data_IF_414045528615
#
_entry.id   IF_414045528615
#
_cell.length_a   1.000
_cell.length_b   1.000
_cell.length_c   1.000
_cell.angle_alpha   90.00
_cell.angle_beta   90.00
_cell.angle_gamma   90.00
#
_symmetry.space_group_name_H-M   'P 1'
#
loop_
_entity.id
_entity.type
_entity.pdbx_description
1 polymer ?
#
# COMPACT_ATOMS: atom_id res chain seq x y z
N UNK A 1 0.90 14.42 32.62
CA UNK A 1 1.45 13.79 31.24
C UNK A 1 1.09 12.22 31.31
N UNK A 2 0.62 11.30 30.23
CA UNK A 2 0.77 10.10 30.58
C UNK A 2 1.80 9.59 29.42
N UNK A 3 2.59 8.37 29.59
CA UNK A 3 3.57 8.16 29.12
C UNK A 3 3.11 6.45 29.02
N UNK A 4 3.72 6.29 27.84
CA UNK A 4 3.37 4.98 27.33
C UNK A 4 4.93 4.53 27.00
N UNK A 5 5.27 3.50 28.03
CA UNK A 5 6.58 2.44 28.00
C UNK A 5 6.75 1.57 27.32
N UNK A 6 5.49 0.90 26.78
CA UNK A 6 5.85 -0.65 26.21
C UNK A 6 5.17 -0.48 24.67
N UNK A 7 5.55 -0.97 23.91
CA UNK A 7 4.84 -1.68 23.01
C UNK A 7 3.50 -1.42 22.91
N UNK A 8 2.73 -0.83 22.27
CA UNK A 8 1.60 -1.25 21.97
C UNK A 8 1.34 -1.43 20.29
N UNK A 9 1.10 -3.11 20.00
CA UNK A 9 0.67 -2.99 18.52
C UNK A 9 -0.55 -2.53 18.57
N UNK A 10 -0.46 -2.04 17.48
CA UNK A 10 -1.68 -1.63 16.09
C UNK A 10 -1.79 -2.46 15.12
N UNK A 11 -2.96 -1.89 14.55
CA UNK A 11 -3.76 -2.80 13.09
C UNK A 11 -2.45 -2.69 12.07
N UNK A 12 -1.99 -3.44 11.55
CA UNK A 12 -0.69 -3.26 10.45
C UNK A 12 -1.18 -2.22 9.78
N UNK A 13 -0.35 -1.80 9.01
CA UNK A 13 -0.08 -0.84 7.71
C UNK A 13 0.76 -1.55 6.49
N UNK A 14 0.74 -1.95 5.74
CA UNK A 14 1.23 -2.96 4.82
C UNK A 14 1.42 -2.29 3.53
N UNK A 15 2.09 -2.33 2.82
CA UNK A 15 2.38 -2.17 1.17
C UNK A 15 2.89 -3.57 0.82
N UNK A 16 2.01 -4.05 -0.28
CA UNK A 16 3.44 -5.13 -1.07
C UNK A 16 3.25 -4.74 -2.17
N UNK A 17 4.11 -4.90 -2.76
CA UNK A 17 4.23 -4.90 -4.36
C UNK A 17 5.40 -5.52 -4.84
N UNK A 18 5.18 -5.54 -6.31
CA UNK A 18 5.59 -6.68 -7.02
C UNK A 18 5.62 -6.36 -8.78
N UNK A 19 5.59 -7.46 -9.61
CA UNK A 19 5.59 -7.36 -10.49
C UNK A 19 3.73 -7.99 -11.09
N UNK A 20 3.14 -7.72 -12.34
CA UNK A 20 2.21 -8.46 -12.44
C UNK A 20 2.09 -10.02 -12.13
N UNK A 21 0.97 -10.93 -11.90
CA UNK A 21 0.94 -11.81 -11.91
C UNK A 21 1.91 -12.96 -10.54
N UNK A 22 2.97 -12.37 -10.08
CA UNK A 22 3.64 -12.25 -8.66
C UNK A 22 2.97 -12.92 -7.69
N UNK A 23 1.65 -13.09 -7.97
CA UNK A 23 1.18 -13.25 -6.63
C UNK A 23 0.54 -12.54 -5.59
N UNK A 24 0.61 -10.88 -5.57
CA UNK A 24 0.66 -10.44 -4.55
C UNK A 24 -1.08 -10.13 -3.91
N UNK A 25 -2.08 -10.62 -4.43
CA UNK A 25 -3.53 -10.65 -4.09
C UNK A 25 -3.89 -11.84 -3.22
N UNK A 26 -3.01 -13.24 -3.67
CA UNK A 26 -2.92 -14.14 -3.34
C UNK A 26 -2.36 -14.42 -1.93
N UNK A 27 -1.28 -13.34 -1.57
CA UNK A 27 -0.59 -13.40 -0.64
C UNK A 27 -1.51 -12.33 0.37
N UNK A 28 -1.92 -11.39 -0.31
CA UNK A 28 -2.69 -10.18 0.79
C UNK A 28 -4.02 -11.05 0.99
N UNK A 29 -4.51 -12.21 0.65
CA UNK A 29 -5.77 -13.41 0.70
C UNK A 29 -5.75 -14.02 1.75
N UNK A 30 -4.38 -13.90 2.54
CA UNK A 30 -4.23 -14.54 3.80
C UNK A 30 -3.92 -13.89 4.68
N UNK A 31 -4.12 -12.48 4.47
CA UNK A 31 -3.95 -11.68 5.76
C UNK A 31 -5.38 -11.97 6.82
N UNK A 32 -5.69 -11.41 8.02
CA UNK A 32 -6.77 -12.01 8.95
C UNK A 32 -8.23 -11.03 8.29
N UNK A 33 -8.93 -12.25 8.22
CA UNK A 33 -10.62 -11.75 7.50
C UNK A 33 -10.24 -10.78 6.37
N UNK A 34 -9.70 -10.69 5.37
CA UNK A 34 -9.70 -9.91 4.51
C UNK A 34 -11.02 -9.29 3.57
N UNK A 35 -11.05 -7.19 3.21
CA UNK A 35 -11.83 -7.13 2.59
C UNK A 35 -11.33 -6.39 1.44
N UNK A 36 -11.45 -7.04 0.20
CA UNK A 36 -10.80 -6.22 -0.63
C UNK A 36 -12.07 -5.17 -1.47
N UNK A 37 -11.16 -4.05 -1.81
CA UNK A 37 -11.75 -2.83 -2.45
C UNK A 37 -10.98 -3.29 -3.98
N UNK A 38 -11.35 -3.97 -5.00
CA UNK A 38 -11.31 -4.04 -5.91
C UNK A 38 -11.11 -2.77 -7.10
N UNK A 39 -9.89 -2.46 -7.54
CA UNK A 39 -9.82 -1.00 -8.61
C UNK A 39 -9.39 -1.96 -9.65
N UNK A 40 -9.16 -3.15 -10.19
CA UNK A 40 -8.35 -3.92 -11.45
C UNK A 40 -9.79 -4.41 -12.02
N UNK A 41 -10.32 -5.20 -11.43
CA UNK A 41 -11.43 -6.25 -11.77
C UNK A 41 -10.45 -7.60 -11.89
N UNK A 42 -9.48 -7.71 -11.43
CA UNK A 42 -8.22 -8.99 -10.96
C UNK A 42 -8.53 -10.29 -10.46
N UNK A 43 -9.64 -10.12 -9.50
CA UNK A 43 -9.82 -10.61 -8.44
C UNK A 43 -10.98 -12.05 -8.59
N UNK A 44 -11.29 -11.94 -10.13
CA UNK A 44 -13.24 -12.98 -10.62
C UNK A 44 -12.69 -14.54 -10.61
N UNK A 45 -11.11 -14.80 -9.88
CA UNK A 45 -11.03 -16.42 -9.78
C UNK A 45 -10.29 -16.09 -8.66
N UNK A 46 -10.58 -15.29 -7.47
CA UNK A 46 -9.98 -15.71 -6.05
C UNK A 46 -11.59 -16.20 -5.64
N UNK A 47 -11.70 -16.57 -4.42
CA UNK A 47 -12.89 -16.92 -3.14
C UNK A 47 -12.35 -15.91 -2.12
N UNK A 48 -12.73 -14.75 -2.26
CA UNK A 48 -12.36 -13.78 -1.20
C UNK A 48 -13.38 -12.41 -0.94
N UNK A 49 -14.00 -12.05 0.07
CA UNK A 49 -14.47 -10.93 -0.09
C UNK A 49 -13.83 -9.83 -1.03
N UNK A 50 -14.96 -9.51 -1.91
CA UNK A 50 -14.56 -7.82 -2.37
C UNK A 50 -15.78 -6.88 -2.92
N UNK A 51 -15.39 -5.79 -3.00
CA UNK A 51 -16.11 -4.72 -3.78
C UNK A 51 -16.07 -5.06 -5.17
N UNK A 52 -17.29 -5.09 -5.85
CA UNK A 52 -17.36 -4.82 -7.36
C UNK A 52 -16.56 -3.72 -7.81
N UNK A 53 -15.80 -4.14 -8.71
CA UNK A 53 -14.90 -3.18 -9.78
C UNK A 53 -14.85 -1.45 -9.37
N UNK A 54 -14.68 -0.85 -8.63
CA UNK A 54 -14.72 0.32 -8.15
C UNK A 54 -13.84 1.56 -9.15
N UNK A 55 -14.75 2.60 -9.76
CA UNK A 55 -13.73 3.36 -11.27
C UNK A 55 -14.29 4.49 -10.71
N UNK A 56 -15.22 5.13 -9.67
CA UNK A 56 -14.58 6.24 -9.19
C UNK A 56 -14.38 6.56 -7.74
N UNK A 57 -13.69 7.80 -7.39
CA UNK A 57 -13.37 8.39 -6.17
C UNK A 57 -14.68 8.29 -5.27
N UNK A 58 -15.99 8.67 -5.40
CA UNK A 58 -16.58 8.67 -4.70
C UNK A 58 -17.03 7.02 -4.47
N UNK A 59 -17.28 6.14 -5.15
CA UNK A 59 -17.47 4.87 -4.95
C UNK A 59 -16.15 4.58 -3.90
N UNK A 60 -15.63 4.76 -3.90
CA UNK A 60 -14.16 4.54 -3.03
C UNK A 60 -14.57 4.88 -1.74
N UNK A 61 -14.60 6.49 -1.67
CA UNK A 61 -14.70 7.21 -0.27
C UNK A 61 -15.79 6.32 0.31
N UNK A 62 -17.12 5.53 -0.51
CA UNK A 62 -18.50 5.84 0.36
C UNK A 62 -17.85 4.07 0.68
N UNK A 63 -17.84 3.03 0.30
CA UNK A 63 -17.14 1.93 0.76
C UNK A 63 -15.99 2.20 2.01
N UNK A 64 -15.12 2.49 1.80
CA UNK A 64 -14.54 3.10 3.13
C UNK A 64 -15.18 3.52 4.09
N UNK A 65 -16.35 4.82 3.84
CA UNK A 65 -17.24 5.38 4.66
C UNK A 65 -18.43 4.20 5.68
N UNK A 66 -18.70 2.98 4.66
CA UNK A 66 -19.57 2.10 5.14
C UNK A 66 -19.11 1.06 6.62
N UNK A 67 -17.44 0.88 6.11
CA UNK A 67 -16.71 0.00 6.62
C UNK A 67 -16.19 0.93 8.18
N UNK A 68 -16.15 2.35 7.95
CA UNK A 68 -15.47 3.20 9.01
C UNK A 68 -17.40 3.04 10.10
N UNK A 69 -18.48 3.58 9.31
CA UNK A 69 -19.57 3.52 10.20
C UNK A 69 -20.04 2.08 11.19
N UNK A 70 -19.42 1.16 9.77
CA UNK A 70 -19.72 -0.41 10.81
C UNK A 70 -19.27 -0.75 12.14
N UNK A 71 -17.75 -0.11 11.98
CA UNK A 71 -16.59 -0.11 13.17
C UNK A 71 -16.81 0.36 14.52
N UNK A 72 -17.73 1.74 14.41
CA UNK A 72 -18.45 2.64 14.66
C UNK A 72 -19.68 2.16 15.75
N UNK A 73 -20.42 1.30 14.92
CA UNK A 73 -21.49 0.52 15.10
C UNK A 73 -20.94 -0.54 16.10
N UNK A 74 -19.77 -0.70 16.44
CA UNK A 74 -19.33 -1.76 16.97
C UNK A 74 -19.51 -3.81 15.65
N UNK A 75 -19.80 -2.97 14.91
CA UNK A 75 -20.11 -4.39 13.97
C UNK A 75 -19.41 -4.66 12.62
N UNK A 76 -18.13 -4.38 12.86
CA UNK A 76 -17.36 -4.75 12.08
C UNK A 76 -16.73 -6.32 11.72
N UNK A 77 -17.37 -6.39 10.36
CA UNK A 77 -17.20 -7.92 9.84
C UNK A 77 -15.75 -8.14 9.30
N UNK A 78 -14.81 -7.39 9.08
CA UNK A 78 -13.45 -7.32 8.49
C UNK A 78 -13.00 -7.32 9.40
N UNK A 79 -11.63 -7.49 9.36
CA UNK A 79 -10.72 -6.94 10.32
C UNK A 79 -9.32 -6.87 9.45
N UNK A 80 -9.14 -7.05 7.91
CA UNK A 80 -8.13 -6.15 7.07
C UNK A 80 -8.70 -5.78 5.68
N UNK A 81 -8.48 -4.20 5.59
CA UNK A 81 -8.85 -3.85 4.31
C UNK A 81 -7.69 -3.91 3.11
N UNK A 82 -8.01 -4.47 2.06
CA UNK A 82 -7.12 -5.00 1.30
C UNK A 82 -7.17 -3.56 0.23
N UNK A 83 -6.63 -2.95 -0.60
CA UNK A 83 -6.93 -2.21 -1.32
C UNK A 83 -6.01 -2.37 -2.76
N UNK A 84 -6.93 -3.41 -3.69
CA UNK A 84 -6.05 -4.08 -4.52
C UNK A 84 -6.52 -3.31 -6.63
N UNK A 85 -5.57 -1.91 -7.14
CA UNK A 85 -4.13 -1.88 -6.62
C UNK A 85 -4.64 -0.27 -6.14
N UNK A 86 -3.64 0.29 -4.77
CA UNK A 86 -3.05 1.51 -4.98
C UNK A 86 -2.48 2.33 -6.27
N UNK A 87 -2.19 1.63 -6.92
CA UNK A 87 -1.43 2.23 -8.20
C UNK A 87 -2.11 2.32 -9.02
N UNK A 88 -3.66 1.72 -9.16
CA UNK A 88 -4.84 2.21 -9.97
C UNK A 88 -6.09 2.90 -9.49
N UNK A 89 -5.76 2.86 -8.22
CA UNK A 89 -6.71 3.96 -6.44
C UNK A 89 -6.34 4.91 -7.51
N UNK A 90 -5.04 5.71 -7.28
CA UNK A 90 -4.07 6.86 -7.50
C UNK A 90 -4.00 7.33 -9.19
N UNK A 91 -3.70 6.27 -10.26
CA UNK A 91 -3.74 7.01 -11.71
C UNK A 91 -5.18 7.20 -12.22
N UNK A 92 -6.34 5.98 -11.66
CA UNK A 92 -7.65 6.38 -12.32
C UNK A 92 -8.77 7.34 -11.83
N UNK A 93 -8.30 7.39 -10.65
CA UNK A 93 -9.55 7.90 -9.57
C UNK A 93 -9.07 8.70 -9.03
N UNK A 94 -8.20 9.17 -8.05
CA UNK A 94 -7.43 10.04 -7.34
C UNK A 94 -7.66 11.37 -8.00
N UNK A 95 -6.22 10.81 -9.00
CA UNK A 95 -5.82 12.23 -10.08
C UNK A 95 -6.70 12.52 -10.92
N UNK A 96 -7.83 11.68 -11.25
CA UNK A 96 -9.21 12.75 -11.88
C UNK A 96 -10.05 13.50 -10.73
N UNK A 97 -9.89 13.02 -9.66
CA UNK A 97 -10.92 13.97 -8.23
C UNK A 97 -9.96 14.86 -8.08
N UNK A 98 -8.57 14.83 -8.15
CA UNK A 98 -7.58 16.09 -8.41
C UNK A 98 -7.88 17.17 -9.07
N UNK A 99 -8.26 16.80 -9.99
CA UNK A 99 -8.58 17.64 -11.63
C UNK A 99 -7.40 17.53 -12.11
N UNK A 100 -6.45 16.24 -12.37
CA UNK A 100 -5.17 16.49 -13.38
C UNK A 100 -6.05 15.44 -14.31
N UNK A 101 -6.48 16.30 -15.69
CA UNK A 101 -6.68 15.62 -16.67
C UNK A 101 -5.72 14.96 -17.79
N UNK A 102 -6.03 13.62 -18.02
CA UNK A 102 -5.08 12.87 -18.45
C UNK A 102 -5.58 12.72 -19.84
N UNK A 103 -6.51 13.08 -20.15
CA UNK A 103 -7.26 12.83 -21.61
C UNK A 103 -6.72 13.40 -22.55
N UNK A 104 -5.80 14.92 -22.38
CA UNK A 104 -5.55 15.71 -23.24
C UNK A 104 -3.84 14.87 -23.74
N UNK A 105 -3.16 14.29 -24.78
CA UNK A 105 -2.58 13.38 -25.85
C UNK A 105 -1.12 13.95 -24.65
N UNK A 106 -0.88 14.50 -24.48
CA UNK A 106 0.29 15.21 -23.97
C UNK A 106 0.55 15.32 -22.44
N UNK A 107 -0.85 15.47 -21.66
CA UNK A 107 -0.71 16.28 -20.59
C UNK A 107 0.36 15.16 -19.20
N UNK A 108 0.96 15.00 -18.82
CA UNK A 108 1.73 14.69 -18.20
C UNK A 108 1.71 15.21 -16.23
N UNK A 109 1.67 14.44 -15.24
CA UNK A 109 1.66 15.23 -14.17
C UNK A 109 2.70 16.32 -13.99
N UNK A 110 4.04 16.21 -14.98
CA UNK A 110 4.77 17.43 -15.10
C UNK A 110 4.09 18.36 -15.33
N UNK A 111 2.95 18.41 -16.36
CA UNK A 111 2.53 19.31 -17.86
C UNK A 111 1.62 19.94 -16.80
N UNK A 112 0.55 18.97 -16.49
CA UNK A 112 -0.87 19.45 -15.91
C UNK A 112 -0.66 20.70 -14.99
N UNK A 113 -1.91 21.16 -14.65
CA UNK A 113 -2.25 22.37 -13.54
C UNK A 113 -0.68 23.68 -13.25
N UNK A 114 -0.53 24.14 -15.13
CA UNK A 114 0.26 24.64 -15.39
C UNK A 114 1.57 24.50 -15.48
N UNK A 115 2.12 23.48 -15.26
CA UNK A 115 3.50 22.73 -15.30
C UNK A 115 4.36 22.79 -14.16
N UNK A 116 5.60 22.46 -14.43
CA UNK A 116 6.60 22.44 -13.61
C UNK A 116 6.82 21.51 -12.39
N UNK A 117 6.52 20.27 -13.11
CA UNK A 117 5.57 19.75 -11.87
C UNK A 117 4.17 19.94 -10.82
N UNK A 118 3.45 20.45 -11.00
CA UNK A 118 2.65 20.84 -10.16
C UNK A 118 1.46 19.81 -10.00
N UNK A 119 1.09 18.92 -10.81
CA UNK A 119 0.46 17.73 -10.88
C UNK A 119 0.52 17.02 -10.19
N UNK A 120 2.16 16.87 -9.56
CA UNK A 120 2.54 15.83 -9.32
C UNK A 120 1.99 16.33 -7.42
N UNK A 121 1.97 17.48 -7.25
CA UNK A 121 2.25 18.56 -5.55
C UNK A 121 0.85 18.23 -5.50
N UNK A 122 0.00 19.11 -6.16
CA UNK A 122 -1.67 18.47 -6.34
C UNK A 122 -1.99 17.43 -6.34
N UNK A 123 -1.67 16.53 -6.72
CA UNK A 123 -1.56 14.59 -6.60
C UNK A 123 -1.66 14.47 -5.13
N UNK A 124 -0.39 14.58 -4.78
CA UNK A 124 0.13 14.51 -3.69
C UNK A 124 -0.51 15.61 -2.12
N UNK A 125 -0.86 16.41 -2.34
CA UNK A 125 -1.88 16.76 -1.58
C UNK A 125 -3.38 16.53 -1.16
N UNK A 126 -3.57 16.07 -2.61
CA UNK A 126 -4.83 15.66 -2.50
C UNK A 126 -5.05 14.30 -1.49
N UNK A 127 -4.36 13.51 -1.70
CA UNK A 127 -3.90 12.13 -1.28
C UNK A 127 -3.36 12.60 0.51
N UNK A 128 -3.13 13.46 0.80
CA UNK A 128 -2.15 13.60 2.22
C UNK A 128 -3.64 13.96 2.71
N UNK A 129 -4.38 15.14 2.15
CA UNK A 129 -5.64 15.83 2.53
C UNK A 129 -6.40 14.85 3.08
N UNK A 130 -7.07 14.48 1.59
CA UNK A 130 -8.35 13.16 1.71
C UNK A 130 -8.26 11.92 2.01
N UNK A 131 -7.06 11.00 1.12
CA UNK A 131 -7.84 9.71 0.97
C UNK A 131 -6.68 8.84 2.56
N UNK A 132 -5.72 10.09 2.95
CA UNK A 132 -4.58 9.03 3.86
C UNK A 132 -5.54 9.82 5.28
N UNK A 133 -6.04 10.89 5.80
CA UNK A 133 -6.26 10.64 6.87
C UNK A 133 -7.52 9.47 7.04
N UNK A 134 -8.46 9.23 6.31
CA UNK A 134 -9.58 8.18 5.92
C UNK A 134 -9.05 6.80 6.59
N UNK A 135 -7.63 6.64 6.15
CA UNK A 135 -6.75 5.54 5.96
C UNK A 135 -6.33 5.49 7.78
N UNK A 136 -6.11 5.92 7.69
CA UNK A 136 -5.36 6.44 9.21
C UNK A 136 -6.57 6.13 10.40
N UNK A 137 -7.61 6.85 10.05
CA UNK A 137 -9.20 6.95 11.00
C UNK A 137 -9.60 5.72 10.87
N UNK A 138 -9.23 4.62 9.73
CA UNK A 138 -9.88 2.94 9.76
C UNK A 138 -8.91 2.38 10.46
N UNK A 139 -8.00 2.59 10.00
CA UNK A 139 -6.74 1.39 11.20
C UNK A 139 -6.42 2.11 12.50
N UNK A 140 -6.92 3.82 13.12
CA UNK A 140 -7.39 3.96 14.37
C UNK A 140 -8.50 2.89 14.51
N UNK A 141 -9.34 2.92 14.23
CA UNK A 141 -10.52 1.83 14.43
C UNK A 141 -10.26 0.30 14.38
N UNK A 142 -9.19 -0.10 14.33
CA UNK A 142 -8.58 -1.62 14.42
C UNK A 142 -8.47 -2.31 13.08
N UNK A 143 -8.69 -1.72 11.58
CA UNK A 143 -8.55 -2.01 10.73
C UNK A 143 -6.77 -2.41 10.03
N UNK A 144 -6.20 -3.59 9.88
CA UNK A 144 -5.39 -4.11 8.69
C UNK A 144 -5.38 -2.94 7.61
N UNK A 145 -4.62 -2.34 6.89
CA UNK A 145 -4.49 -1.80 6.38
C UNK A 145 -3.27 -2.67 4.92
N UNK A 146 -3.82 -2.72 4.02
CA UNK A 146 -3.03 -4.05 2.69
C UNK A 146 -2.78 -2.88 1.68
N UNK A 147 -2.29 -2.43 1.08
CA UNK A 147 -1.92 -1.52 -0.11
C UNK A 147 -1.23 -2.62 -0.64
N UNK A 148 -1.97 -2.81 -2.08
CA UNK A 148 -1.13 -3.55 -3.27
C UNK A 148 -0.64 -2.76 -4.33
N UNK A 149 0.74 -2.94 -4.70
CA UNK A 149 1.08 -1.96 -5.78
C UNK A 149 1.29 -2.72 -6.98
N UNK A 150 1.66 -2.59 -7.99
CA UNK A 150 2.83 -2.95 -9.22
C UNK A 150 3.86 -2.67 -8.82
N UNK A 151 5.08 -3.35 -9.31
CA UNK A 151 6.48 -2.62 -9.49
C UNK A 151 6.56 -1.74 -11.14
N UNK A 152 7.78 -0.78 -10.73
CA UNK A 152 8.36 -0.44 -11.52
C UNK A 152 9.92 0.48 -11.17
N UNK A 153 10.40 0.63 -12.60
CA UNK A 153 11.96 0.97 -11.96
C UNK A 153 11.91 2.43 -11.67
N UNK A 154 12.15 3.28 -10.59
CA UNK A 154 12.39 4.23 -10.47
C UNK A 154 14.13 5.01 -9.67
N UNK A 155 14.22 6.06 -10.34
CA UNK A 155 15.80 6.67 -9.89
C UNK A 155 14.94 7.26 -8.64
N UNK A 156 15.89 6.99 -7.66
CA UNK A 156 15.38 7.16 -6.24
C UNK A 156 16.87 7.87 -5.51
N UNK A 157 16.97 9.12 -4.55
CA UNK A 157 17.96 9.50 -4.04
C UNK A 157 18.30 8.83 -2.61
N UNK A 158 19.47 8.44 -3.03
CA UNK A 158 20.94 8.04 -1.45
C UNK A 158 20.87 8.72 -0.50
N UNK A 159 20.95 8.05 0.89
CA UNK A 159 21.16 8.92 1.63
C UNK A 159 22.42 9.88 1.48
N UNK A 160 23.49 9.21 0.96
CA UNK A 160 24.62 10.80 0.29
C UNK A 160 24.16 11.71 -0.61
N UNK A 161 22.95 11.33 -1.56
CA UNK A 161 22.81 12.26 -2.33
C UNK A 161 22.83 11.79 -3.47
N UNK A 162 23.18 10.69 -4.44
CA UNK A 162 23.49 9.94 -5.46
C UNK A 162 22.43 9.09 -5.91
N UNK A 163 21.92 9.44 -6.94
CA UNK A 163 20.68 8.91 -7.48
C UNK A 163 21.08 7.26 -7.95
N UNK A 164 20.06 6.23 -7.23
CA UNK A 164 20.02 4.96 -7.34
C UNK A 164 18.76 4.70 -8.17
N UNK A 165 18.85 3.63 -9.12
CA UNK A 165 18.06 3.06 -9.77
C UNK A 165 17.80 1.78 -9.02
N UNK A 166 16.30 1.53 -8.68
CA UNK A 166 15.65 0.55 -7.68
C UNK A 166 14.31 0.42 -8.09
N UNK A 167 14.22 -0.85 -7.36
CA UNK A 167 12.50 -1.28 -8.18
C UNK A 167 11.65 -0.89 -6.92
N UNK A 168 10.26 -0.04 -7.74
CA UNK A 168 10.05 0.27 -6.46
C UNK A 168 8.56 0.40 -6.69
N UNK A 169 7.26 0.74 -5.70
CA UNK A 169 6.14 0.83 -5.95
C UNK A 169 5.59 1.65 -7.11
N UNK A 170 5.19 0.94 -8.26
CA UNK A 170 4.40 2.04 -9.76
C UNK A 170 3.51 3.23 -9.34
N UNK A 171 4.02 4.14 -8.46
CA UNK A 171 2.95 5.51 -8.21
C UNK A 171 3.57 6.26 -8.43
N UNK A 172 3.59 7.76 -8.55
CA UNK A 172 4.10 8.90 -8.50
C UNK A 172 5.59 9.14 -7.19
N UNK A 173 6.79 9.35 -7.05
CA UNK A 173 7.78 9.34 -6.49
C UNK A 173 7.48 10.00 -5.07
N UNK A 174 6.86 11.37 -5.12
CA UNK A 174 6.40 12.27 -3.66
C UNK A 174 5.11 11.09 -3.09
N UNK A 175 4.09 11.01 -3.99
CA UNK A 175 2.96 10.21 -3.44
C UNK A 175 3.14 8.75 -2.82
N UNK A 176 4.51 7.92 -3.91
CA UNK A 176 4.76 7.01 -3.49
C UNK A 176 5.17 6.99 -1.91
N UNK A 177 6.20 8.01 -1.84
CA UNK A 177 7.13 8.33 -0.36
C UNK A 177 5.94 8.58 0.72
N UNK A 178 4.80 9.46 0.30
CA UNK A 178 4.29 9.37 1.47
C UNK A 178 3.15 8.54 1.67
N UNK A 179 2.94 7.18 1.02
CA UNK A 179 2.60 5.89 1.53
C UNK A 179 3.68 5.13 2.05
N UNK A 180 4.76 5.44 1.69
CA UNK A 180 6.05 4.69 2.08
C UNK A 180 6.25 4.72 3.28
N UNK A 181 6.30 6.41 3.55
CA UNK A 181 6.82 6.75 5.19
C UNK A 181 5.46 6.30 5.83
N UNK A 182 4.07 6.64 6.05
CA UNK A 182 2.93 6.06 6.30
C UNK A 182 2.83 4.89 7.16
N UNK A 183 3.41 3.28 5.94
CA UNK A 183 3.02 1.89 5.77
C UNK A 183 4.24 1.82 7.31
N UNK A 184 4.33 0.87 7.84
CA UNK A 184 5.16 -0.03 8.98
C UNK A 184 5.52 -0.67 8.00
N UNK A 185 5.33 -1.27 7.23
CA UNK A 185 6.31 -2.56 6.31
C UNK A 185 5.76 -2.54 4.88
N UNK A 186 6.59 -2.41 4.10
CA UNK A 186 6.59 -2.43 2.58
C UNK A 186 7.25 -3.38 2.14
N UNK A 187 6.51 -4.40 1.64
CA UNK A 187 7.54 -5.55 1.31
C UNK A 187 7.36 -5.48 -0.42
N UNK A 188 8.81 -5.88 -1.63
CA UNK A 188 8.99 -6.45 -2.51
C UNK A 188 8.64 -8.09 -2.56
N UNK A 189 7.60 -8.15 -3.40
CA UNK A 189 7.23 -9.54 -3.54
C UNK A 189 7.85 -9.78 -4.99
N UNK A 190 8.71 -11.52 -5.41
CA UNK A 190 9.73 -11.23 -6.62
C UNK A 190 9.59 -13.06 -6.76
N UNK A 191 9.88 -13.36 -7.72
CA UNK A 191 10.35 -14.49 -7.77
C UNK A 191 11.56 -14.42 -7.99
N UNK A 192 12.28 -15.36 -7.08
CA UNK A 192 13.95 -15.89 -7.00
C UNK A 192 14.45 -16.94 -8.52
N UNK A 193 15.52 -17.31 -8.64
CA UNK A 193 16.13 -17.99 -9.69
C UNK A 193 15.58 -19.36 -9.95
N UNK A 194 15.60 -19.60 -8.82
CA UNK A 194 14.55 -21.19 -9.20
C UNK A 194 12.86 -20.89 -9.31
N UNK A 195 12.21 -19.73 -9.19
CA UNK A 195 11.10 -18.90 -9.57
C UNK A 195 10.06 -19.71 -8.47
N UNK A 196 10.86 -19.60 -7.18
CA UNK A 196 9.70 -19.97 -6.18
C UNK A 196 10.09 -18.40 -5.16
N UNK A 197 8.76 -18.16 -4.75
CA UNK A 197 7.96 -16.85 -4.27
C UNK A 197 8.58 -16.04 -2.67
N UNK A 198 9.37 -15.02 -2.73
CA UNK A 198 10.44 -14.59 -2.18
C UNK A 198 9.82 -12.71 -1.91
N UNK A 199 9.82 -12.84 -0.78
CA UNK A 199 9.92 -11.31 -0.20
C UNK A 199 10.99 -10.90 0.52
N UNK A 200 10.87 -9.40 0.02
CA UNK A 200 12.16 -8.19 -0.08
C UNK A 200 11.61 -7.79 1.70
N UNK A 201 12.95 -7.72 2.58
CA UNK A 201 11.95 -7.74 4.09
C UNK A 201 12.40 -6.09 3.93
N UNK A 202 13.52 -5.66 3.62
CA UNK A 202 14.28 -4.64 3.82
C UNK A 202 15.34 -3.83 2.57
N UNK A 203 15.38 -2.33 2.81
CA UNK A 203 15.71 -2.37 1.17
C UNK A 203 17.66 -2.74 0.76
N UNK A 204 17.78 -3.00 -0.28
CA UNK A 204 18.96 -3.17 -0.62
C UNK A 204 19.25 -2.04 -1.89
N UNK A 205 20.53 -2.68 -2.86
CA UNK A 205 20.57 -1.82 -3.95
C UNK A 205 19.60 -1.77 -5.41
N UNK A 206 18.55 -3.04 -5.01
CA UNK A 206 17.71 -3.57 -6.50
C UNK A 206 16.56 -3.10 -6.16
N UNK A 207 15.77 -2.85 -4.85
CA UNK A 207 14.92 -2.66 -4.53
C UNK A 207 14.37 -2.26 -3.06
N UNK A 208 13.20 -0.90 -3.14
CA UNK A 208 12.80 -0.50 -2.18
C UNK A 208 11.80 -1.28 -1.04
N UNK A 209 12.25 -1.39 0.20
CA UNK A 209 11.36 -2.06 1.22
C UNK A 209 11.55 -1.68 2.71
N UNK A 210 10.94 -1.87 3.62
CA UNK A 210 11.09 -0.95 4.71
C UNK A 210 9.76 -2.19 5.57
N UNK A 211 10.70 -2.15 7.02
CA UNK A 211 10.05 -2.64 8.23
C UNK A 211 10.35 -2.00 9.41
N UNK A 212 9.03 -2.15 10.18
CA UNK A 212 9.60 -1.33 11.72
C UNK A 212 9.52 -2.78 12.63
N UNK A 213 9.46 -3.82 11.88
CA UNK A 213 9.44 -5.51 12.94
C UNK A 213 11.46 -5.73 13.17
N UNK A 214 12.10 -5.04 12.70
CA UNK A 214 13.37 -5.44 12.81
C UNK A 214 14.12 -6.93 11.97
N UNK A 215 13.04 -7.30 10.72
CA UNK A 215 13.52 -8.33 10.05
C UNK A 215 14.11 -7.77 8.71
N UNK A 216 15.28 -8.80 8.43
CA UNK A 216 16.16 -8.68 7.56
C UNK A 216 15.91 -9.36 6.59
N UNK A 217 16.91 -9.31 5.36
CA UNK A 217 17.03 -9.97 3.72
C UNK A 217 15.94 -10.37 2.85
N UNK A 218 15.55 -11.81 2.60
CA UNK A 218 14.62 -12.24 1.53
C UNK A 218 14.21 -13.27 2.46
N UNK A 219 12.72 -13.43 2.46
CA UNK A 219 12.01 -15.10 3.35
C UNK A 219 10.90 -15.59 1.91
N UNK A 220 10.74 -17.10 1.92
CA UNK A 220 10.17 -17.58 0.92
C UNK A 220 9.03 -17.61 1.27
N UNK A 221 7.60 -17.49 0.57
CA UNK A 221 6.62 -17.70 1.39
C UNK A 221 6.01 -18.95 1.54
N UNK A 222 6.51 -19.54 1.41
CA UNK A 222 6.36 -21.31 1.75
C UNK A 222 6.40 -21.50 2.94
N UNK A 223 7.33 -20.66 3.54
CA UNK A 223 8.08 -20.73 4.90
C UNK A 223 7.03 -19.58 5.89
N UNK A 224 6.77 -19.19 5.74
CA UNK A 224 5.68 -17.81 6.17
C UNK A 224 4.46 -17.74 6.83
N UNK A 225 3.75 -17.81 7.41
CA UNK A 225 2.59 -17.00 8.15
C UNK A 225 2.62 -15.36 7.75
N UNK A 226 2.02 -14.95 7.08
CA UNK A 226 2.28 -13.54 7.06
C UNK A 226 1.54 -12.78 8.18
N UNK A 227 0.50 -13.12 8.72
CA UNK A 227 -0.10 -12.73 9.97
C UNK A 227 0.30 -12.84 11.23
N UNK A 228 1.45 -13.86 11.26
CA UNK A 228 3.00 -13.95 12.36
C UNK A 228 3.80 -13.13 11.96
N UNK A 229 4.24 -13.24 10.78
CA UNK A 229 5.30 -12.26 10.01
C UNK A 229 5.15 -10.53 10.68
N UNK A 230 4.16 -10.31 10.67
CA UNK A 230 3.47 -8.79 11.28
C UNK A 230 3.09 -8.57 12.48
N UNK A 231 3.64 -9.57 13.17
CA UNK A 231 3.06 -9.23 14.70
C UNK A 231 4.80 -8.88 15.17
N UNK A 232 4.63 -7.99 16.08
CA UNK A 232 5.95 -7.42 16.88
C UNK A 232 6.76 -8.80 17.21
N UNK A 233 7.55 -9.14 17.18
CA UNK A 233 8.49 -10.12 17.46
C UNK A 233 8.75 -9.71 19.41
N UNK A 234 8.42 -10.32 20.18
CA UNK A 234 8.38 -10.69 21.45
C UNK A 234 10.37 -10.57 21.56
N UNK A 235 10.85 -9.66 22.33
CA UNK A 235 11.91 -9.84 22.49
C UNK A 235 11.87 -10.95 24.28
N UNK A 236 12.83 -12.03 23.19
CA UNK A 236 13.17 -13.15 24.38
C UNK A 236 13.66 -12.57 25.62
N UNK A 237 13.38 -11.89 26.23
CA UNK A 237 13.96 -12.01 27.69
C UNK A 237 14.87 -12.93 27.98
N UNK A 238 16.35 -12.27 27.58
CA UNK A 238 17.82 -13.08 28.19
C UNK A 238 17.73 -12.66 28.97
#
# INVERSE_FOLDING_TARGET
MQVIKQATPTAPKLMIYGLSGVGKSTLASKLKNPIFIDMEGGLNYMDVARTPTLTSYASVLKVLGELFNAAEAGKREYDTIVIDSVDWLVRKVVEKAAGIDKNKLDETLNRSNGGYGNGKQVLENHIRTYLLPLLVTLNKQGYGICLIAHADRKVLMNSDGSDVEQIAPKIDVNTMNTFVEWCDNVFFLKRDINGERVLVLESDEVALAKNRLGLTGEVKLSDIDINKLLMPQGKEKK
#
